data_IF_941197510834
#
_entry.id   IF_941197510834
#
_cell.length_a   1.000
_cell.length_b   1.000
_cell.length_c   1.000
_cell.angle_alpha   90.00
_cell.angle_beta   90.00
_cell.angle_gamma   90.00
#
_symmetry.space_group_name_H-M   'P 1'
#
loop_
_entity.id
_entity.type
_entity.pdbx_description
1 polymer ?
#
# COMPACT_ATOMS: atom_id res chain seq x y z
N UNK A 1 10.84 -25.44 -10.89
CA UNK A 1 10.92 -25.82 -9.27
C UNK A 1 12.18 -24.79 -8.31
N UNK A 2 11.74 -23.75 -8.70
CA UNK A 2 13.10 -22.66 -8.02
C UNK A 2 12.09 -21.34 -7.99
N UNK A 3 10.89 -21.45 -6.88
CA UNK A 3 9.96 -20.41 -6.25
C UNK A 3 9.80 -20.08 -5.07
N UNK A 4 10.64 -21.04 -4.20
CA UNK A 4 9.88 -20.84 -2.19
C UNK A 4 10.96 -20.70 -1.87
N UNK A 5 11.80 -19.78 -2.07
CA UNK A 5 13.05 -19.29 -1.55
C UNK A 5 13.29 -17.37 -1.76
N UNK A 6 12.36 -16.84 -2.11
CA UNK A 6 11.97 -15.46 -1.88
C UNK A 6 12.24 -14.68 -0.63
N UNK A 7 11.08 -15.32 -0.13
CA UNK A 7 10.88 -14.44 1.21
C UNK A 7 11.49 -14.72 2.28
N UNK A 8 12.21 -13.74 3.12
CA UNK A 8 12.91 -13.90 4.71
C UNK A 8 11.50 -14.33 5.50
N UNK A 9 12.07 -15.45 6.09
CA UNK A 9 11.23 -16.31 7.31
C UNK A 9 11.73 -15.61 8.40
N UNK A 10 12.54 -14.88 8.70
CA UNK A 10 13.11 -14.55 9.69
C UNK A 10 12.94 -13.17 10.30
N UNK A 11 12.10 -12.42 9.69
CA UNK A 11 11.85 -11.05 9.96
C UNK A 11 10.15 -11.03 10.78
N UNK A 12 10.33 -10.64 11.79
CA UNK A 12 9.04 -10.56 12.42
C UNK A 12 8.72 -9.22 13.18
N UNK A 13 7.76 -8.39 13.07
CA UNK A 13 7.63 -7.23 13.96
C UNK A 13 6.71 -7.34 14.86
N UNK A 14 7.53 -7.03 15.97
CA UNK A 14 6.59 -6.75 17.02
C UNK A 14 5.04 -5.94 16.91
N UNK A 15 4.51 -5.11 16.18
CA UNK A 15 3.27 -4.66 15.71
C UNK A 15 3.27 -3.82 14.67
N UNK A 16 2.67 -4.72 13.56
CA UNK A 16 2.32 -4.00 12.51
C UNK A 16 1.14 -3.64 12.05
N UNK A 17 0.96 -1.98 11.16
CA UNK A 17 -0.56 -1.73 11.67
C UNK A 17 -0.47 -1.61 9.54
N UNK A 18 -1.84 -2.28 9.78
CA UNK A 18 -2.65 -2.41 8.35
C UNK A 18 -3.77 -1.43 8.58
N UNK A 19 -3.85 -0.14 7.49
CA UNK A 19 -4.76 0.75 7.50
C UNK A 19 -5.48 0.33 5.95
N UNK A 20 -6.74 0.31 6.20
CA UNK A 20 -7.82 0.30 5.05
C UNK A 20 -8.22 -1.03 5.24
N UNK A 21 -8.26 -1.54 6.58
CA UNK A 21 -8.10 -3.26 6.68
C UNK A 21 -9.83 -3.97 6.56
N UNK A 22 -11.11 -3.22 6.69
CA UNK A 22 -11.85 -3.44 5.80
C UNK A 22 -11.99 -3.23 4.47
N UNK A 23 -11.58 -2.77 3.96
CA UNK A 23 -11.39 -2.86 2.18
C UNK A 23 -11.34 -4.04 1.78
N UNK A 24 -11.37 -4.33 0.78
CA UNK A 24 -11.46 -6.05 0.04
C UNK A 24 -9.56 -6.00 -0.10
N UNK A 25 -8.89 -5.50 0.13
CA UNK A 25 -7.14 -5.89 -0.05
C UNK A 25 -7.07 -5.89 1.01
N UNK A 26 -7.53 -5.16 2.05
CA UNK A 26 -7.17 -5.16 3.55
C UNK A 26 -7.69 -6.23 4.16
N UNK A 27 -8.64 -6.74 3.96
CA UNK A 27 -9.19 -8.43 4.27
C UNK A 27 -8.57 -9.13 3.43
N UNK A 28 -8.43 -9.14 2.35
CA UNK A 28 -7.26 -10.96 1.96
C UNK A 28 -5.45 -10.60 2.62
N UNK A 29 -5.17 -9.52 2.56
CA UNK A 29 -3.51 -9.13 3.35
C UNK A 29 -3.90 -9.32 5.15
N UNK A 30 -5.08 -9.19 5.79
CA UNK A 30 -5.30 -9.67 7.34
C UNK A 30 -5.18 -10.83 7.54
N UNK A 31 -5.42 -11.79 6.78
CA UNK A 31 -4.91 -13.46 7.60
C UNK A 31 -3.39 -13.62 6.67
N UNK A 32 -2.92 -12.82 6.19
CA UNK A 32 -1.57 -13.78 5.20
C UNK A 32 -0.91 -12.49 6.52
N UNK A 33 -0.82 -11.51 6.76
CA UNK A 33 0.20 -10.81 7.60
C UNK A 33 0.31 -11.06 9.30
N UNK A 34 -0.31 -12.06 9.37
CA UNK A 34 -0.61 -12.39 10.82
C UNK A 34 0.71 -13.13 11.31
N UNK A 35 1.36 -14.00 9.97
CA UNK A 35 2.48 -14.80 10.14
C UNK A 35 3.73 -13.95 10.15
N UNK A 36 4.10 -12.90 10.30
CA UNK A 36 4.86 -11.66 10.29
C UNK A 36 5.03 -10.57 11.20
N UNK A 37 4.07 -11.04 12.10
CA UNK A 37 4.04 -9.90 13.22
C UNK A 37 3.46 -10.58 14.91
N UNK A 38 3.84 -10.03 16.03
CA UNK A 38 3.53 -10.44 17.27
C UNK A 38 1.78 -9.80 17.43
N UNK A 39 1.70 -8.74 16.72
CA UNK A 39 0.27 -7.76 16.48
C UNK A 39 0.18 -7.55 15.22
N UNK A 40 -0.73 -7.64 14.46
CA UNK A 40 -1.52 -7.10 13.83
C UNK A 40 -2.55 -5.57 14.13
N UNK A 41 -1.86 -4.54 14.22
CA UNK A 41 -2.90 -3.50 14.58
C UNK A 41 -3.81 -3.12 13.03
N UNK A 42 -5.21 -3.36 13.10
CA UNK A 42 -5.84 -3.18 12.16
C UNK A 42 -6.46 -1.56 12.25
N UNK A 43 -6.97 -1.26 10.74
CA UNK A 43 -7.58 0.23 11.38
C UNK A 43 -8.43 0.60 9.74
N UNK A 44 -9.76 1.02 10.45
CA UNK A 44 -10.42 1.25 9.31
C UNK A 44 -11.48 1.94 10.01
N UNK A 45 -12.26 3.27 9.07
CA UNK A 45 -13.68 3.87 9.27
C UNK A 45 -14.69 2.64 9.16
N UNK A 46 -14.70 1.80 8.81
CA UNK A 46 -15.65 0.81 8.46
C UNK A 46 -15.69 -0.40 9.39
N UNK A 47 -16.80 -1.06 9.53
CA UNK A 47 -16.39 -2.16 10.41
C UNK A 47 -15.71 -2.87 10.46
N UNK A 48 -14.98 -3.55 10.73
CA UNK A 48 -13.68 -4.39 10.59
C UNK A 48 -14.25 -6.03 11.30
N UNK A 49 -15.10 -6.45 11.86
CA UNK A 49 -15.55 -7.14 12.48
C UNK A 49 -15.14 -8.02 13.71
N UNK A 50 -14.86 -8.99 14.01
CA UNK A 50 -14.20 -9.76 15.18
C UNK A 50 -12.94 -9.82 15.02
N UNK A 51 -11.98 -9.91 16.24
CA UNK A 51 -10.71 -10.00 15.61
C UNK A 51 -9.79 -11.25 16.34
N UNK A 52 -9.17 -11.79 15.59
CA UNK A 52 -7.96 -12.51 16.37
C UNK A 52 -7.47 -12.87 17.83
N UNK A 53 -6.74 -13.42 18.56
CA UNK A 53 -6.12 -12.87 19.88
C UNK A 53 -5.25 -11.97 19.28
N UNK A 54 -3.81 -12.06 18.30
CA UNK A 54 -2.99 -11.35 17.41
C UNK A 54 -3.47 -9.95 17.45
N UNK A 55 -4.26 -9.73 16.92
CA UNK A 55 -5.38 -8.31 16.18
C UNK A 55 -5.59 -7.35 17.20
N UNK A 56 -5.45 -6.27 16.95
CA UNK A 56 -6.02 -4.86 17.59
C UNK A 56 -6.29 -4.31 16.57
N UNK A 57 -8.01 -4.03 16.26
CA UNK A 57 -8.68 -3.08 16.49
C UNK A 57 -8.76 -1.63 16.03
N UNK A 58 -8.35 -0.53 15.89
CA UNK A 58 -8.04 0.06 16.08
C UNK A 58 -8.80 1.44 14.98
N UNK A 59 -10.22 1.93 15.15
CA UNK A 59 -10.40 2.37 14.38
C UNK A 59 -10.13 4.12 13.85
N UNK A 60 -10.10 4.68 13.02
CA UNK A 60 -8.96 6.08 12.77
C UNK A 60 -9.70 6.35 11.38
N UNK A 61 -10.20 7.72 11.67
CA UNK A 61 -10.22 8.76 10.30
C UNK A 61 -8.69 9.10 9.91
N UNK A 62 -8.04 8.82 8.83
CA UNK A 62 -6.96 9.25 8.45
C UNK A 62 -6.71 10.76 7.97
N UNK A 63 -7.96 11.67 7.84
CA UNK A 63 -8.09 13.16 7.90
C UNK A 63 -7.50 13.96 9.37
N UNK A 64 -8.35 12.87 10.36
CA UNK A 64 -8.17 13.20 12.05
C UNK A 64 -6.08 12.79 12.16
N UNK A 65 -5.87 13.58 12.30
CA UNK A 65 -4.08 13.74 12.25
C UNK A 65 -3.81 13.08 14.27
N UNK A 66 -5.18 13.55 15.27
CA UNK A 66 -4.97 12.68 16.56
C UNK A 66 -5.35 11.40 16.21
N UNK A 67 -6.41 10.73 15.61
CA UNK A 67 -6.67 9.56 15.58
C UNK A 67 -5.69 8.60 14.57
N UNK A 68 -4.89 9.11 14.44
CA UNK A 68 -3.60 8.57 13.00
C UNK A 68 -2.68 8.45 14.17
N UNK A 69 -2.53 9.35 15.15
CA UNK A 69 -0.96 9.72 15.82
C UNK A 69 -1.49 8.30 17.12
N UNK A 70 -2.14 8.39 17.29
CA UNK A 70 -2.78 6.99 18.44
C UNK A 70 -2.59 5.94 18.04
N UNK A 71 -2.76 5.55 16.54
CA UNK A 71 -3.01 4.12 16.31
C UNK A 71 -1.38 3.78 15.66
N UNK A 72 -0.20 4.78 15.72
CA UNK A 72 1.22 4.98 15.37
C UNK A 72 1.47 4.20 16.40
N UNK A 73 1.17 4.46 17.69
CA UNK A 73 1.90 4.02 18.77
C UNK A 73 2.42 2.89 19.02
N UNK A 74 3.85 2.80 18.93
CA UNK A 74 4.64 1.19 18.99
C UNK A 74 4.34 0.56 18.06
N UNK A 75 3.84 1.40 16.97
CA UNK A 75 4.24 0.49 15.04
C UNK A 75 5.67 0.78 14.67
N UNK A 76 6.00 -1.10 14.19
CA UNK A 76 7.40 -0.83 13.59
C UNK A 76 7.15 -0.64 11.94
N UNK A 77 6.02 -0.95 11.46
CA UNK A 77 6.29 -0.78 10.00
C UNK A 77 4.49 -0.83 9.54
N UNK A 78 4.11 -0.06 8.47
CA UNK A 78 2.97 0.38 7.91
C UNK A 78 3.00 -0.42 6.96
N UNK A 79 1.66 -0.74 6.30
CA UNK A 79 0.87 -1.59 5.34
C UNK A 79 -0.40 -0.32 5.26
N UNK A 80 -0.10 0.65 3.95
CA UNK A 80 -0.94 1.57 3.78
C UNK A 80 -1.73 1.34 2.61
N UNK A 81 -3.03 0.97 3.37
CA UNK A 81 -4.26 0.45 2.59
C UNK A 81 -5.48 1.63 2.05
N UNK A 82 -5.57 2.22 3.02
CA UNK A 82 -6.88 3.58 3.29
C UNK A 82 -6.50 4.33 2.59
N UNK A 83 -7.73 4.90 2.43
CA UNK A 83 -8.13 6.13 1.19
C UNK A 83 -9.20 5.51 0.84
N UNK A 84 -10.08 6.54 -0.27
CA UNK A 84 -10.59 6.60 -1.40
C UNK A 84 -10.17 5.51 -2.44
N UNK A 85 -10.81 4.31 -2.52
CA UNK A 85 -9.97 3.28 -3.49
C UNK A 85 -10.10 3.25 -4.97
N UNK A 86 -10.68 4.53 -5.44
CA UNK A 86 -11.34 4.58 -6.97
C UNK A 86 -11.71 6.66 -7.41
N UNK A 87 -12.11 6.72 -8.58
CA UNK A 87 -12.20 7.93 -9.25
C UNK A 87 -13.86 8.82 -7.89
N UNK A 88 -13.68 9.94 -7.44
CA UNK A 88 -14.47 10.42 -6.52
C UNK A 88 -14.53 11.69 -6.64
N UNK A 89 -15.29 12.71 -6.66
CA UNK A 89 -15.37 13.91 -5.89
C UNK A 89 -14.12 14.67 -5.42
N UNK A 90 -14.06 15.55 -5.22
CA UNK A 90 -12.63 16.09 -4.74
C UNK A 90 -12.46 16.11 -3.41
N UNK A 91 -13.16 16.37 -2.77
CA UNK A 91 -13.61 16.32 -1.26
C UNK A 91 -12.86 15.12 -0.04
N UNK A 92 -14.06 13.77 -0.87
CA UNK A 92 -13.56 12.62 -0.14
C UNK A 92 -12.17 12.58 -0.41
N UNK A 93 -11.55 12.72 -1.72
CA UNK A 93 -10.40 12.37 -2.04
C UNK A 93 -9.04 12.95 -1.25
N UNK A 94 -9.46 14.39 -1.47
CA UNK A 94 -8.61 15.49 -0.48
C UNK A 94 -8.27 14.91 0.66
N UNK A 95 -9.57 14.83 1.62
CA UNK A 95 -9.29 14.36 2.64
C UNK A 95 -8.91 13.38 3.86
N UNK A 96 -9.31 11.96 2.42
CA UNK A 96 -8.48 10.65 3.12
C UNK A 96 -7.28 10.15 2.51
N UNK A 97 -7.16 11.01 1.09
CA UNK A 97 -5.77 10.12 0.26
C UNK A 97 -4.69 11.40 0.50
N UNK A 98 -5.15 12.47 0.54
CA UNK A 98 -3.77 14.03 0.62
C UNK A 98 -3.71 13.63 2.20
N UNK A 99 -4.93 14.62 2.75
CA UNK A 99 -4.50 14.72 4.11
C UNK A 99 -4.48 13.74 4.94
N UNK A 100 -4.92 12.76 4.90
CA UNK A 100 -4.76 11.37 5.38
C UNK A 100 -3.23 10.60 5.10
N UNK A 101 -2.91 10.93 3.72
CA UNK A 101 -1.20 10.08 3.64
C UNK A 101 -0.36 11.29 4.25
N UNK A 102 -0.57 12.47 3.93
CA UNK A 102 0.24 13.11 4.92
C UNK A 102 0.09 13.22 6.99
N UNK A 103 -0.80 13.08 7.19
CA UNK A 103 -1.35 12.41 8.90
C UNK A 103 -0.52 11.09 8.68
N UNK A 104 -0.31 10.27 8.12
CA UNK A 104 0.17 8.88 8.37
C UNK A 104 2.11 9.28 8.83
N UNK A 105 2.43 9.77 7.63
CA UNK A 105 3.84 9.92 7.28
C UNK A 105 3.73 10.52 8.20
N UNK A 106 3.39 12.31 8.49
CA UNK A 106 4.22 12.65 9.88
C UNK A 106 3.79 12.00 11.02
N UNK A 107 2.84 11.07 11.45
CA UNK A 107 2.44 10.06 12.55
C UNK A 107 3.95 9.37 12.47
N UNK A 108 4.14 8.42 10.71
CA UNK A 108 5.47 7.51 11.30
C UNK A 108 6.26 7.95 11.73
N UNK A 109 6.96 9.17 11.59
CA UNK A 109 8.20 10.27 11.14
C UNK A 109 8.14 10.37 12.93
N UNK A 110 6.60 10.84 13.67
CA UNK A 110 6.88 11.11 15.11
C UNK A 110 7.09 10.12 16.04
N UNK A 111 6.69 8.76 15.40
CA UNK A 111 7.19 7.51 16.20
C UNK A 111 7.99 6.68 16.24
N UNK A 112 8.76 7.22 15.38
CA UNK A 112 9.82 6.51 14.38
C UNK A 112 9.86 5.57 13.69
N UNK A 113 8.39 5.22 13.02
CA UNK A 113 8.17 3.96 11.92
C UNK A 113 9.51 4.36 10.69
N UNK A 114 9.89 3.47 10.39
CA UNK A 114 10.92 3.64 9.42
C UNK A 114 10.79 2.91 7.88
N UNK A 115 9.41 2.03 8.49
CA UNK A 115 9.05 1.30 6.74
C UNK A 115 7.83 1.75 6.59
N UNK A 116 7.07 2.12 5.80
CA UNK A 116 5.79 1.98 4.99
C UNK A 116 5.50 1.25 3.69
N UNK A 117 4.79 0.39 3.28
CA UNK A 117 4.43 0.00 1.94
C UNK A 117 3.41 0.99 1.76
N UNK A 118 2.99 1.68 1.00
CA UNK A 118 2.19 2.30 0.30
C UNK A 118 1.46 1.82 -1.12
N UNK A 119 0.00 1.91 -0.75
CA UNK A 119 -0.68 1.26 -1.89
C UNK A 119 -0.87 2.58 -2.87
N UNK A 120 -0.23 2.67 -4.19
CA UNK A 120 -0.43 3.33 -5.56
C UNK A 120 -1.13 2.74 -6.38
N UNK A 121 -1.48 2.95 -7.20
CA UNK A 121 -2.13 3.09 -8.45
C UNK A 121 -1.07 2.70 -9.55
N UNK A 122 -1.74 1.96 -10.83
CA UNK A 122 -1.40 2.14 -12.10
C UNK A 122 -2.18 3.56 -12.79
N UNK A 123 -3.55 4.13 -12.36
CA UNK A 123 -3.83 5.45 -12.68
C UNK A 123 -2.97 6.68 -12.35
N UNK A 124 -2.08 6.47 -11.70
CA UNK A 124 -0.70 7.28 -11.65
C UNK A 124 -0.27 7.86 -13.20
N UNK A 125 -0.17 6.81 -13.87
CA UNK A 125 0.32 6.89 -15.36
C UNK A 125 -0.75 6.27 -16.35
N UNK A 126 -2.10 6.63 -15.86
CA UNK A 126 -3.16 6.05 -16.57
C UNK A 126 -3.36 7.01 -17.91
N UNK A 127 -2.70 8.05 -18.42
CA UNK A 127 -2.84 8.36 -19.31
C UNK A 127 -1.57 8.60 -20.46
N UNK A 128 -0.84 7.26 -20.22
CA UNK A 128 -0.01 6.76 -20.97
C UNK A 128 -0.83 5.80 -22.00
N UNK A 129 0.01 5.53 -23.33
CA UNK A 129 -1.16 4.86 -23.86
C UNK A 129 -0.99 3.42 -23.83
N UNK A 130 -1.71 2.22 -24.38
CA UNK A 130 -1.60 0.89 -24.11
C UNK A 130 -0.71 0.44 -24.93
N UNK A 131 -0.50 1.16 -25.60
CA UNK A 131 0.74 0.33 -27.17
C UNK A 131 2.10 1.08 -26.89
N UNK A 132 2.26 2.18 -25.37
CA UNK A 132 3.64 2.34 -25.23
C UNK A 132 4.04 1.59 -23.86
N UNK A 133 5.16 0.99 -23.91
CA UNK A 133 5.73 0.71 -22.87
C UNK A 133 6.37 1.07 -21.83
N UNK A 134 6.20 1.30 -20.66
CA UNK A 134 6.02 2.28 -19.88
C UNK A 134 6.59 1.73 -18.36
N UNK A 135 7.64 2.43 -17.32
CA UNK A 135 8.43 2.03 -16.48
C UNK A 135 8.15 2.81 -15.25
N UNK A 136 8.76 2.30 -14.12
CA UNK A 136 8.15 2.57 -12.61
C UNK A 136 8.56 4.45 -12.30
N UNK A 137 10.00 4.56 -13.39
CA UNK A 137 10.68 5.70 -13.55
C UNK A 137 9.94 6.78 -14.41
N UNK A 138 9.31 6.78 -15.10
CA UNK A 138 8.28 7.66 -16.37
C UNK A 138 7.63 8.27 -15.69
N UNK A 139 7.50 9.96 -16.00
CA UNK A 139 6.91 10.58 -15.67
C UNK A 139 5.43 10.24 -15.10
N UNK A 140 4.78 11.34 -13.62
CA UNK A 140 3.51 10.97 -13.68
C UNK A 140 2.55 10.99 -14.67
N UNK A 141 1.51 10.71 -14.92
CA UNK A 141 0.35 11.21 -16.50
C UNK A 141 -0.76 10.59 -15.44
N UNK A 142 -1.65 10.91 -14.12
CA UNK A 142 -2.78 10.28 -13.95
C UNK A 142 -3.98 10.65 -14.10
N UNK A 143 -4.82 9.85 -14.76
CA UNK A 143 -5.93 10.13 -15.47
C UNK A 143 -7.16 10.37 -14.68
N UNK A 144 -7.27 11.21 -13.66
CA UNK A 144 -8.18 11.33 -12.31
C UNK A 144 -7.88 11.90 -10.83
N UNK A 145 -8.55 12.25 -10.39
CA UNK A 145 -8.59 12.87 -9.02
C UNK A 145 -7.63 11.76 -8.07
N UNK A 146 -8.35 10.61 -8.61
CA UNK A 146 -7.69 9.32 -7.62
C UNK A 146 -5.77 9.36 -7.94
N UNK A 147 -6.09 9.19 -9.12
CA UNK A 147 -4.41 8.81 -9.50
C UNK A 147 -3.95 10.25 -9.17
N UNK A 148 -4.34 11.14 -9.39
CA UNK A 148 -3.12 12.09 -8.98
C UNK A 148 -2.82 12.09 -7.46
N UNK A 149 -4.01 11.86 -6.47
CA UNK A 149 -3.83 11.65 -5.02
C UNK A 149 -3.02 10.90 -4.69
N UNK A 150 -2.56 9.55 -5.68
CA UNK A 150 -1.74 8.67 -5.19
C UNK A 150 -0.26 9.21 -5.72
N UNK A 151 -0.06 9.60 -7.16
CA UNK A 151 0.77 10.41 -7.48
C UNK A 151 1.27 11.56 -6.54
N UNK A 152 1.01 12.15 -5.38
CA UNK A 152 1.06 12.97 -4.30
C UNK A 152 1.41 11.77 -2.82
N UNK A 153 0.71 10.95 -2.94
CA UNK A 153 1.23 10.07 -2.04
C UNK A 153 2.39 9.36 -2.07
N UNK A 154 3.24 8.95 -3.77
CA UNK A 154 4.64 8.65 -3.77
C UNK A 154 5.32 9.57 -4.28
N UNK A 155 5.29 11.29 -4.29
CA UNK A 155 6.29 12.37 -4.04
C UNK A 155 6.37 12.69 -2.46
N UNK A 156 4.82 12.42 -1.86
CA UNK A 156 5.43 12.49 -0.55
C UNK A 156 6.07 11.26 0.30
N UNK A 157 6.11 10.40 -0.21
CA UNK A 157 7.29 9.00 0.38
C UNK A 157 8.00 9.62 0.42
N UNK A 158 8.24 10.06 -0.80
CA UNK A 158 10.58 10.40 -1.52
C UNK A 158 10.07 11.36 -0.34
N UNK A 159 9.28 12.49 0.13
CA UNK A 159 10.12 13.79 0.72
C UNK A 159 10.16 13.23 1.97
N UNK A 160 9.50 12.20 2.53
CA UNK A 160 10.07 11.82 3.75
C UNK A 160 11.30 11.03 4.06
N UNK A 161 11.35 10.17 3.17
CA UNK A 161 13.19 9.38 2.70
C UNK A 161 13.87 9.96 2.62
N UNK A 162 14.09 11.58 1.79
CA UNK A 162 14.74 12.52 1.53
C UNK A 162 14.85 13.10 2.81
N UNK A 163 14.21 13.14 3.61
CA UNK A 163 14.50 14.31 5.00
C UNK A 163 14.84 13.66 5.89
N UNK A 164 14.11 12.34 6.43
CA UNK A 164 13.74 11.80 7.27
C UNK A 164 13.92 10.28 7.57
N UNK A 165 14.11 9.90 6.52
CA UNK A 165 15.01 8.32 6.45
C UNK A 165 13.92 7.05 5.96
N UNK A 166 12.27 7.57 6.08
CA UNK A 166 11.11 6.39 6.22
C UNK A 166 11.16 5.97 4.78
N UNK A 167 11.84 4.59 4.88
CA UNK A 167 11.87 3.98 4.06
C UNK A 167 10.05 3.44 3.40
N UNK A 168 10.30 3.56 2.23
CA UNK A 168 8.97 3.74 1.44
C UNK A 168 9.19 3.02 0.07
N UNK A 169 8.03 1.85 0.21
CA UNK A 169 7.56 0.95 -1.02
C UNK A 169 6.36 1.39 -1.35
N UNK A 170 6.54 2.01 -2.94
CA UNK A 170 5.19 2.68 -3.36
C UNK A 170 4.75 1.74 -4.22
N UNK A 171 3.66 0.59 -4.22
CA UNK A 171 3.03 -0.43 -5.23
C UNK A 171 1.80 0.29 -6.25
N UNK A 172 2.12 0.69 -7.25
CA UNK A 172 1.06 1.33 -8.67
C UNK A 172 0.69 -0.28 -8.37
N UNK A 173 -0.42 -0.68 -8.13
CA UNK A 173 -1.56 -1.81 -7.77
C UNK A 173 -2.35 -1.89 -8.99
N UNK A 174 -2.54 -2.61 -9.75
CA UNK A 174 -2.92 -3.28 -10.96
C UNK A 174 -3.94 -3.54 -10.38
N UNK A 175 -5.12 -4.68 -11.18
CA UNK A 175 -5.97 -5.31 -10.69
C UNK A 175 -6.06 -6.57 -10.07
N UNK A 176 -6.15 -6.44 -8.59
CA UNK A 176 -6.28 -7.40 -7.79
C UNK A 176 -7.52 -7.96 -7.46
N UNK A 177 -7.06 -9.70 -7.93
CA UNK A 177 -8.57 -10.71 -7.94
C UNK A 177 -7.54 -12.03 -8.02
N UNK A 178 -9.26 -12.55 -7.28
CA UNK A 178 -8.97 -14.01 -7.50
C UNK A 178 -8.86 -14.80 -8.82
N UNK A 179 -9.35 -14.30 -9.69
CA UNK A 179 -8.36 -14.56 -11.11
C UNK A 179 -8.90 -13.62 -12.26
N UNK A 180 -8.22 -13.07 -13.27
CA UNK A 180 -8.70 -12.05 -14.07
C UNK A 180 -10.07 -12.72 -14.91
N UNK A 181 -10.41 -11.67 -14.75
CA UNK A 181 -12.35 -11.79 -15.46
C UNK A 181 -12.52 -10.90 -16.36
N UNK A 182 -11.61 -9.88 -17.18
CA UNK A 182 -11.49 -9.33 -18.28
C UNK A 182 -10.63 -8.91 -19.20
N UNK A 183 -10.52 -8.77 -20.79
CA UNK A 183 -9.67 -8.31 -21.48
C UNK A 183 -8.71 -7.71 -20.60
N UNK A 184 -8.31 -6.25 -20.32
CA UNK A 184 -7.74 -5.71 -19.31
C UNK A 184 -7.25 -6.54 -18.21
N UNK A 185 -7.74 -7.25 -17.51
CA UNK A 185 -7.29 -7.97 -16.36
C UNK A 185 -6.04 -8.62 -16.46
N UNK A 186 -5.98 -9.65 -18.25
CA UNK A 186 -4.87 -9.97 -18.47
C UNK A 186 -3.54 -9.65 -18.74
N UNK A 187 -3.35 -8.12 -18.69
CA UNK A 187 -1.96 -6.97 -18.82
C UNK A 187 -1.92 -6.77 -17.14
N UNK A 188 -2.76 -7.10 -16.89
CA UNK A 188 -2.54 -5.67 -15.05
C UNK A 188 -3.07 -7.21 -14.29
N UNK A 189 -3.32 -7.90 -14.16
CA UNK A 189 -4.05 -8.92 -13.08
C UNK A 189 -3.04 -9.07 -11.96
N UNK A 190 -3.06 -9.12 -10.83
CA UNK A 190 -2.36 -9.29 -9.29
C UNK A 190 -2.93 -10.39 -9.01
N UNK A 191 -2.52 -11.71 -8.74
CA UNK A 191 -3.13 -12.18 -8.01
C UNK A 191 -2.95 -12.31 -6.29
N UNK A 192 -3.84 -12.64 -5.87
CA UNK A 192 -3.54 -12.53 -3.80
C UNK A 192 -2.17 -13.32 -3.37
N UNK A 193 -1.89 -14.29 -4.03
CA UNK A 193 -0.71 -14.37 -3.54
C UNK A 193 0.51 -13.66 -4.12
N UNK A 194 0.57 -13.22 -4.80
CA UNK A 194 1.68 -12.00 -5.30
C UNK A 194 1.62 -10.86 -4.70
N UNK A 195 0.48 -10.11 -4.51
CA UNK A 195 0.08 -9.16 -3.52
C UNK A 195 0.72 -9.62 -2.34
N UNK A 196 0.74 -10.73 -1.57
CA UNK A 196 1.17 -10.70 -0.48
C UNK A 196 2.97 -10.93 -0.63
N UNK A 197 2.95 -11.42 -1.44
CA UNK A 197 4.55 -11.99 -1.51
C UNK A 197 5.13 -10.44 -1.81
N UNK A 198 4.49 -9.27 -2.81
CA UNK A 198 4.91 -8.10 -2.89
C UNK A 198 4.96 -6.93 -1.71
N UNK A 199 3.90 -7.17 -0.91
CA UNK A 199 4.03 -6.78 0.74
C UNK A 199 5.04 -7.25 1.42
N UNK A 200 4.81 -8.07 1.95
CA UNK A 200 6.18 -9.08 2.17
C UNK A 200 7.27 -8.97 2.06
N UNK A 201 8.41 -8.72 0.91
CA UNK A 201 9.25 -8.32 0.06
C UNK A 201 9.24 -7.09 0.49
N UNK A 202 8.39 -5.95 0.35
CA UNK A 202 8.40 -4.47 0.54
C UNK A 202 8.12 -4.20 2.34
N UNK A 203 8.37 -5.23 2.93
CA UNK A 203 8.42 -4.94 4.14
C UNK A 203 9.70 -5.64 4.70
N UNK A 204 10.13 -6.95 4.35
CA UNK A 204 11.44 -7.11 4.59
C UNK A 204 12.90 -7.04 4.35
N UNK A 205 12.65 -6.35 2.91
CA UNK A 205 13.57 -6.13 2.17
C UNK A 205 15.20 -5.34 2.93
N UNK A 206 16.35 -5.18 3.13
CA UNK A 206 17.18 -5.03 4.20
C UNK A 206 16.90 -3.39 3.94
N UNK A 207 16.96 -2.97 2.73
CA UNK A 207 17.07 -1.56 2.63
C UNK A 207 16.46 -1.20 1.44
N UNK A 208 15.10 -0.41 0.77
CA UNK A 208 14.54 -0.52 -0.14
C UNK A 208 14.35 1.68 -0.20
N UNK A 209 14.68 1.88 0.10
CA UNK A 209 15.53 3.87 0.42
C UNK A 209 13.15 4.10 -0.35
N UNK A 210 13.60 4.55 -1.31
CA UNK A 210 12.04 5.35 -1.71
C UNK A 210 11.92 4.22 -3.41
N UNK A 211 11.28 3.57 -3.45
CA UNK A 211 11.02 2.70 -4.39
C UNK A 211 9.71 2.74 -4.69
N UNK A 212 9.49 2.69 -6.30
CA UNK A 212 8.01 2.92 -6.66
C UNK A 212 8.24 1.61 -7.63
N UNK A 213 7.26 0.70 -8.11
CA UNK A 213 7.03 -0.65 -8.77
C UNK A 213 5.75 -0.82 -9.34
N UNK A 214 5.52 -1.23 -10.34
CA UNK A 214 4.09 -1.99 -10.55
C UNK A 214 4.10 -3.45 -9.66
N UNK A 215 2.64 -3.10 -8.95
CA UNK A 215 2.20 -4.35 -8.64
C UNK A 215 1.62 -5.02 -9.56
N UNK A 216 1.93 -6.17 -10.28
CA UNK A 216 1.00 -6.88 -11.34
C UNK A 216 1.80 -8.73 -11.19
N UNK A 217 1.02 -9.47 -11.58
CA UNK A 217 1.30 -11.04 -11.68
C UNK A 217 2.37 -10.79 -12.79
N UNK A 218 3.16 -12.03 -13.16
CA UNK A 218 3.96 -12.48 -14.68
C UNK A 218 2.51 -12.43 -15.60
N UNK A 219 2.29 -11.45 -15.91
CA UNK A 219 1.05 -11.67 -16.90
C UNK A 219 1.88 -11.71 -18.85
N UNK A 220 1.03 -12.11 -19.40
CA UNK A 220 1.85 -12.19 -21.02
C UNK A 220 1.61 -11.48 -21.81
N UNK A 221 0.96 -10.08 -21.30
CA UNK A 221 0.36 -9.32 -21.98
C UNK A 221 0.45 -7.95 -21.54
N UNK A 222 1.83 -7.60 -20.54
CA UNK A 222 1.86 -6.75 -19.38
C UNK A 222 2.52 -5.43 -20.55
N UNK A 223 2.02 -4.03 -20.44
CA UNK A 223 3.16 -3.43 -21.07
C UNK A 223 3.64 -2.67 -19.93
N UNK A 224 3.77 -3.44 -18.81
CA UNK A 224 4.72 -2.21 -17.23
C UNK A 224 5.96 -3.65 -17.42
N UNK A 225 7.03 -2.48 -17.44
CA UNK A 225 8.40 -3.04 -16.96
C UNK A 225 9.03 -3.33 -15.29
#
# INVERSE_FOLDING_TARGET
MVHSQLVPTDIRFGRLLLTGAAGALGKELRGRLASYCDTLRLSDIADMGSHAPHEELRPARLENAMEVDQIMDGVDAVVHLGGVPTEREWEPILQSNIVGAYNLYEAARKHGVRRVVFASTSHVTGFYRQDEQIDAAMPVRPDGLYGLSKAFGEDLARLYFDRYGIESVCIRIGAPSERPVTRRHLAMWLSHDDLERLVVCALTAPSVGHTVIYGVSDNLATWWN
#
